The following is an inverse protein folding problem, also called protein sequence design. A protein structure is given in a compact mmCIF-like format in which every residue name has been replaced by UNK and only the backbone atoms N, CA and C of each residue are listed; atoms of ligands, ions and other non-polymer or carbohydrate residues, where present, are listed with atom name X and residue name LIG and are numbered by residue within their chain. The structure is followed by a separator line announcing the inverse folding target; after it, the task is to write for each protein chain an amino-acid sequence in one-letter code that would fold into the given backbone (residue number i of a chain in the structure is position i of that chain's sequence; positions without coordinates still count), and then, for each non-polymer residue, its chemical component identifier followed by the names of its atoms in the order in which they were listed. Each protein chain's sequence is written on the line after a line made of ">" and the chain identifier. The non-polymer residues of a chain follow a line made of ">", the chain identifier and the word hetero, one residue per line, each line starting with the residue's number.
data_IF_516144486413
#
_entry.id   IF_516144486413
#
_cell.length_a   1.000
_cell.length_b   1.000
_cell.length_c   1.000
_cell.angle_alpha   90.00
_cell.angle_beta   90.00
_cell.angle_gamma   90.00
#
_symmetry.space_group_name_H-M   'P 1'
#
loop_
_entity.id
_entity.type
_entity.pdbx_description
1 polymer ?
#
# COMPACT_ATOMS: atom_id res chain seq x y z
N UNK A 1 9.30 10.17 14.66
CA UNK A 1 8.84 9.09 14.20
C UNK A 1 8.44 9.23 12.66
N UNK A 2 9.28 9.07 11.77
CA UNK A 2 8.86 9.95 10.46
C UNK A 2 8.69 8.35 9.29
N UNK A 3 7.04 8.59 9.59
CA UNK A 3 6.09 7.54 8.68
C UNK A 3 4.44 8.28 8.82
N UNK A 4 4.01 8.17 7.79
CA UNK A 4 2.45 8.52 7.66
C UNK A 4 1.78 7.54 8.29
N UNK A 5 0.83 7.21 9.06
CA UNK A 5 -0.40 6.59 9.50
C UNK A 5 -1.79 6.86 8.67
N UNK A 6 -1.68 5.58 8.01
CA UNK A 6 -2.78 5.34 7.06
C UNK A 6 -3.94 5.12 7.82
N UNK A 7 -5.39 5.99 7.39
CA UNK A 7 -6.44 5.15 8.19
C UNK A 7 -7.47 4.88 7.47
N UNK A 8 -6.79 4.24 6.24
CA UNK A 8 -7.61 3.47 5.26
C UNK A 8 -6.96 2.82 4.82
N UNK A 9 -7.31 2.05 3.88
CA UNK A 9 -6.51 0.57 2.72
C UNK A 9 -5.62 1.37 1.69
N UNK A 10 -4.74 0.59 1.52
CA UNK A 10 -3.67 1.82 0.23
C UNK A 10 -3.49 0.11 -0.30
N UNK A 11 -3.98 -0.27 -1.66
CA UNK A 11 -2.74 -0.96 -2.98
C UNK A 11 -2.07 -0.24 -3.19
N UNK A 12 -0.61 -0.57 -3.29
CA UNK A 12 0.75 0.02 -4.28
C UNK A 12 1.43 -0.84 -4.78
N UNK A 13 1.30 -0.56 -5.99
CA UNK A 13 2.24 -1.09 -7.40
C UNK A 13 3.40 -0.76 -7.98
N UNK A 14 4.01 -1.14 -8.09
CA UNK A 14 5.57 -0.64 -8.30
C UNK A 14 5.67 -0.69 -9.93
N UNK A 15 4.86 0.52 -10.38
CA UNK A 15 5.48 0.58 -12.09
C UNK A 15 6.77 0.73 -12.65
N UNK A 16 8.02 1.14 -12.06
CA UNK A 16 9.66 0.94 -12.03
C UNK A 16 9.96 1.77 -10.91
N UNK A 17 11.47 1.39 -11.04
CA UNK A 17 11.79 1.38 -10.18
C UNK A 17 12.50 0.84 -9.25
N UNK A 18 13.38 1.15 -7.62
CA UNK A 18 13.21 0.01 -6.35
C UNK A 18 13.63 1.12 -5.22
N UNK A 19 13.73 0.82 -4.28
CA UNK A 19 14.21 1.08 -2.91
C UNK A 19 13.84 -0.23 -1.96
N UNK A 20 13.72 0.66 -0.57
CA UNK A 20 13.16 0.08 0.20
C UNK A 20 11.84 0.68 0.87
N UNK A 21 11.02 -0.26 1.39
CA UNK A 21 9.71 -0.14 1.93
C UNK A 21 10.26 -0.25 3.63
N UNK A 22 9.97 0.81 4.40
CA UNK A 22 9.52 0.51 5.87
C UNK A 22 8.32 0.66 6.66
N UNK A 23 7.97 -0.24 6.65
CA UNK A 23 6.53 -0.82 7.86
C UNK A 23 6.88 -1.24 8.51
N UNK A 24 6.26 -0.79 9.46
CA UNK A 24 5.90 -0.91 11.54
C UNK A 24 7.86 -1.20 11.84
N UNK A 25 8.48 -0.60 11.53
CA UNK A 25 9.97 -0.97 12.21
C UNK A 25 10.73 -1.67 10.86
N UNK A 26 10.12 -2.62 10.44
CA UNK A 26 10.90 -3.48 9.55
C UNK A 26 11.17 -2.79 7.85
N UNK A 27 12.35 -3.15 7.53
CA UNK A 27 12.71 -2.40 5.93
C UNK A 27 12.55 -4.02 5.03
N UNK A 28 11.64 -3.65 4.04
CA UNK A 28 11.15 -4.76 2.68
C UNK A 28 11.79 -3.83 1.69
N UNK A 29 12.48 -4.80 0.62
CA UNK A 29 13.20 -4.04 -0.66
C UNK A 29 11.84 -4.43 -1.15
N UNK A 30 11.80 -2.86 -2.25
CA UNK A 30 10.94 -3.29 -3.44
C UNK A 30 11.14 -3.07 -4.93
N UNK A 31 10.61 -3.37 -5.88
CA UNK A 31 11.01 -3.56 -7.22
C UNK A 31 10.12 -3.06 -7.94
N UNK A 32 10.02 -2.98 -9.07
CA UNK A 32 9.40 -2.81 -10.47
C UNK A 32 8.50 -4.40 -10.29
N UNK A 33 7.52 -4.41 -10.28
CA UNK A 33 6.25 -5.22 -10.31
C UNK A 33 5.48 -5.71 -9.15
N UNK A 34 6.22 -5.44 -8.49
CA UNK A 34 5.80 -5.68 -6.74
C UNK A 34 4.28 -5.33 -6.61
N UNK A 35 3.71 -5.59 -5.71
CA UNK A 35 2.34 -5.68 -5.41
C UNK A 35 1.85 -5.02 -4.01
N UNK A 36 2.29 -3.97 -3.10
CA UNK A 36 2.54 -4.36 -1.56
C UNK A 36 0.68 -4.01 -1.19
N UNK A 37 0.52 -3.96 -0.25
CA UNK A 37 -0.47 -4.04 0.64
C UNK A 37 -0.36 -2.91 1.57
N UNK A 38 -1.30 -2.27 2.13
CA UNK A 38 -0.95 -1.12 3.17
C UNK A 38 -2.29 -1.78 3.96
N UNK A 39 -2.53 -1.68 5.29
CA UNK A 39 -3.48 -1.46 5.99
C UNK A 39 -3.76 -0.28 7.06
N UNK A 40 -4.92 -0.02 7.45
CA UNK A 40 -5.14 0.84 8.52
C UNK A 40 -4.11 1.01 9.43
N UNK A 41 -3.35 2.10 10.02
CA UNK A 41 -2.57 1.91 11.29
C UNK A 41 -1.46 1.49 11.28
N UNK A 42 -0.77 1.15 9.53
CA UNK A 42 0.86 1.11 9.66
C UNK A 42 1.23 2.19 9.75
N UNK A 43 2.57 2.03 10.33
CA UNK A 43 3.43 3.08 9.91
C UNK A 43 4.35 2.95 8.82
N UNK A 44 4.16 3.78 8.08
CA UNK A 44 4.65 3.06 6.78
C UNK A 44 5.80 4.55 5.57
N UNK A 45 6.65 3.84 5.12
CA UNK A 45 7.50 4.86 4.74
C UNK A 45 8.25 4.85 3.49
N UNK A 46 8.76 5.22 2.10
CA UNK A 46 9.30 4.64 0.90
C UNK A 46 11.01 5.45 0.88
N UNK A 47 12.16 4.34 1.20
CA UNK A 47 12.99 5.13 0.85
C UNK A 47 13.59 5.00 -0.68
N UNK A 48 13.52 5.69 -1.24
CA UNK A 48 13.75 5.49 -2.68
C UNK A 48 15.47 5.42 -3.23
N UNK A 49 15.92 4.81 -4.18
CA UNK A 49 16.75 4.35 -4.14
C UNK A 49 17.01 4.91 -5.67
N UNK A 50 16.14 4.59 -6.74
CA UNK A 50 15.89 4.51 -8.25
C UNK A 50 14.71 5.55 -8.30
N UNK A 51 14.91 6.66 -9.17
CA UNK A 51 13.27 6.89 -9.20
C UNK A 51 12.58 6.29 -10.00
N UNK A 52 11.44 5.63 -8.94
CA UNK A 52 10.40 5.17 -8.56
C UNK A 52 8.96 5.55 -9.17
N UNK A 53 7.84 5.15 -9.85
CA UNK A 53 6.28 5.20 -10.18
C UNK A 53 6.05 4.31 -9.87
N UNK A 54 5.01 4.77 -8.77
CA UNK A 54 3.74 4.33 -7.70
C UNK A 54 2.53 4.48 -8.55
N UNK A 55 1.57 3.31 -8.86
CA UNK A 55 0.27 3.43 -8.82
C UNK A 55 -0.15 2.98 -7.48
N UNK A 56 -1.01 4.27 -6.76
CA UNK A 56 -1.79 4.16 -5.61
C UNK A 56 -3.03 4.23 -5.54
N UNK A 57 -3.95 2.62 -4.71
CA UNK A 57 -4.92 2.94 -4.68
C UNK A 57 -5.54 3.22 -3.42
N UNK A 58 -6.11 3.99 -2.59
CA UNK A 58 -6.21 3.64 -1.60
C UNK A 58 -8.05 4.14 -1.30
N UNK A 59 -8.47 2.82 -0.52
CA UNK A 59 -9.72 2.53 -0.31
C UNK A 59 -10.33 2.55 1.18
N UNK A 60 -11.29 2.99 1.52
CA UNK A 60 -11.93 2.63 2.90
C UNK A 60 -12.46 1.46 3.54
N UNK A 61 -12.75 0.93 4.40
CA UNK A 61 -13.19 -0.25 4.45
C UNK A 61 -14.40 -0.72 4.64
N UNK A 62 -15.41 0.48 4.28
CA UNK A 62 -16.47 0.78 3.78
C UNK A 62 -16.97 0.22 2.37
N UNK A 63 -16.18 0.40 1.52
CA UNK A 63 -15.99 0.23 0.56
C UNK A 63 -16.31 -1.82 0.08
N UNK A 64 -15.51 -2.51 0.79
CA UNK A 64 -15.55 -3.56 0.86
C UNK A 64 -16.34 -4.38 1.23
N UNK A 65 -16.91 -3.57 2.48
CA UNK A 65 -18.28 -4.36 3.12
C UNK A 65 -19.69 -3.56 1.89
N UNK A 66 -19.87 -2.89 1.95
CA UNK A 66 -20.84 -2.51 0.72
C UNK A 66 -21.22 -3.46 -0.49
N UNK A 67 -19.67 -3.77 -0.80
CA UNK A 67 -19.96 -4.73 -2.08
C UNK A 67 -19.67 -5.80 -1.92
N UNK A 68 -19.92 -6.83 -0.69
CA UNK A 68 -19.38 -7.79 -0.24
C UNK A 68 -20.98 -8.04 -0.29
N UNK A 69 -21.86 -7.63 0.12
CA UNK A 69 -23.52 -7.87 0.16
C UNK A 69 -24.11 -7.80 -1.29
N UNK A 70 -22.90 -7.26 -2.21
CA UNK A 70 -23.47 -6.80 -3.89
C UNK A 70 -22.81 -8.10 -4.74
N UNK A 71 -21.66 -9.03 -3.74
CA UNK A 71 -21.11 -10.27 -4.50
C UNK A 71 -22.20 -11.57 -4.13
N UNK A 72 -23.22 -11.57 -3.16
CA UNK A 72 -23.79 -12.70 -2.69
C UNK A 72 -25.15 -12.95 -3.98
N UNK A 73 -25.07 -12.15 -5.03
CA UNK A 73 -26.23 -12.56 -6.07
C UNK A 73 -25.12 -13.32 -6.93
N UNK A 74 -24.95 -14.74 -6.94
CA UNK A 74 -24.62 -15.39 -8.30
C UNK A 74 -25.49 -16.88 -8.02
#
# INVERSE_FOLDING_TARGET
>A
MDGQVQHYFEIVYIISGNGQQKINGHRVPYTSGDLLLLTPNDVCSFEVEEITEFLRVAFHRNYIENNALAMEIV
#
